data_IF_152150124002
#
_entry.id   IF_152150124002
#
_cell.length_a   1.000
_cell.length_b   1.000
_cell.length_c   1.000
_cell.angle_alpha   90.00
_cell.angle_beta   90.00
_cell.angle_gamma   90.00
#
_symmetry.space_group_name_H-M   'P 1'
#
loop_
_entity.id
_entity.type
_entity.pdbx_description
1 polymer ?
#
# COMPACT_ATOMS: atom_id res chain seq x y z
N UNK A 1 15.83 -34.03 -37.13
CA UNK A 1 16.89 -34.41 -36.21
C UNK A 1 17.76 -33.12 -36.17
N UNK A 2 17.13 -31.99 -35.46
CA UNK A 2 18.59 -31.27 -34.67
C UNK A 2 17.30 -29.98 -34.07
N UNK A 3 18.06 -29.65 -32.88
CA UNK A 3 17.08 -29.06 -31.38
C UNK A 3 16.38 -27.71 -31.67
N UNK A 4 15.23 -27.48 -30.90
CA UNK A 4 14.47 -27.09 -30.32
C UNK A 4 15.23 -25.77 -29.55
N UNK A 5 15.47 -24.84 -29.88
CA UNK A 5 16.55 -24.10 -29.23
C UNK A 5 15.73 -22.94 -27.87
N UNK A 6 16.54 -23.28 -26.98
CA UNK A 6 15.65 -22.60 -25.50
C UNK A 6 15.60 -20.90 -25.67
N UNK A 7 14.84 -20.35 -25.24
CA UNK A 7 14.84 -18.72 -25.30
C UNK A 7 14.58 -18.56 -24.41
N UNK A 8 16.00 -18.92 -23.59
CA UNK A 8 15.73 -18.21 -22.39
C UNK A 8 15.84 -16.68 -21.99
N UNK A 9 14.95 -16.05 -21.36
CA UNK A 9 14.47 -14.87 -21.07
C UNK A 9 15.81 -14.16 -20.20
N UNK A 10 16.49 -13.16 -21.01
CA UNK A 10 16.73 -12.00 -20.12
C UNK A 10 15.73 -10.86 -20.22
N UNK A 11 15.14 -9.97 -19.32
CA UNK A 11 14.39 -9.01 -19.06
C UNK A 11 15.29 -7.67 -19.55
N UNK A 12 15.40 -7.88 -20.90
CA UNK A 12 15.87 -6.10 -21.39
C UNK A 12 14.47 -5.85 -22.65
N UNK A 13 13.42 -5.77 -21.78
CA UNK A 13 12.21 -4.92 -22.72
C UNK A 13 12.57 -3.76 -23.13
N UNK A 14 13.54 -3.01 -22.73
CA UNK A 14 13.71 -1.60 -22.69
C UNK A 14 14.51 -1.10 -24.23
N UNK A 15 15.18 -1.94 -24.98
CA UNK A 15 15.58 -1.45 -26.19
C UNK A 15 15.15 -1.83 -27.64
N UNK A 16 14.30 -2.33 -27.28
CA UNK A 16 13.34 -2.67 -29.45
C UNK A 16 11.89 -2.16 -28.99
N UNK A 17 11.75 -0.86 -29.60
CA UNK A 17 10.81 -0.21 -30.18
C UNK A 17 10.83 1.16 -29.94
N UNK A 18 10.59 2.19 -30.67
CA UNK A 18 10.06 3.90 -30.14
C UNK A 18 8.80 3.54 -29.50
N UNK A 19 8.50 4.65 -28.86
CA UNK A 19 7.98 4.37 -27.37
C UNK A 19 6.39 4.22 -28.14
N UNK A 20 5.58 3.01 -27.86
CA UNK A 20 3.90 3.17 -27.85
C UNK A 20 2.87 3.86 -27.54
N UNK A 21 3.90 5.55 -26.74
CA UNK A 21 3.16 6.88 -26.71
C UNK A 21 2.83 7.37 -28.04
N UNK A 22 3.59 7.52 -28.67
CA UNK A 22 3.94 7.63 -30.54
C UNK A 22 2.43 7.42 -31.12
N UNK A 23 2.17 6.26 -30.94
CA UNK A 23 1.11 5.46 -31.21
C UNK A 23 -0.10 5.45 -30.82
N UNK A 24 -0.16 6.53 -29.66
CA UNK A 24 -1.37 6.37 -29.03
C UNK A 24 -2.07 4.46 -28.45
N UNK A 25 -0.97 3.95 -28.35
CA UNK A 25 -1.65 2.78 -27.26
C UNK A 25 -1.10 2.98 -25.57
N UNK A 26 -2.16 2.82 -25.42
CA UNK A 26 -1.81 2.23 -24.11
C UNK A 26 -0.81 1.25 -23.55
N UNK A 27 0.54 1.74 -23.06
CA UNK A 27 1.52 0.75 -22.24
C UNK A 27 1.80 1.17 -20.91
N UNK A 28 2.13 0.79 -20.51
CA UNK A 28 2.97 0.86 -19.00
C UNK A 28 3.96 0.03 -18.43
N UNK A 29 4.96 0.82 -17.62
CA UNK A 29 5.90 -0.04 -17.63
C UNK A 29 5.65 -1.32 -15.91
N UNK A 30 5.67 -2.08 -16.35
CA UNK A 30 6.09 -3.08 -15.02
C UNK A 30 7.09 -2.89 -14.12
N UNK A 31 6.37 -2.81 -12.79
CA UNK A 31 7.36 -2.04 -11.91
C UNK A 31 7.30 -3.12 -10.63
N UNK A 32 8.43 -3.52 -10.21
CA UNK A 32 9.18 -4.32 -8.85
C UNK A 32 8.46 -3.52 -7.51
N UNK A 33 8.66 -4.27 -6.52
CA UNK A 33 8.07 -3.60 -5.47
C UNK A 33 8.92 -2.01 -4.76
N UNK A 34 10.04 -2.54 -5.35
CA UNK A 34 11.24 -1.17 -5.03
C UNK A 34 10.57 0.01 -5.93
N UNK A 35 10.49 -0.03 -7.08
CA UNK A 35 10.29 0.74 -7.90
C UNK A 35 8.55 1.41 -7.88
N UNK A 36 8.20 0.31 -6.99
CA UNK A 36 6.69 0.80 -6.82
C UNK A 36 6.71 2.15 -5.50
N UNK A 37 7.96 1.62 -5.00
CA UNK A 37 8.36 3.00 -3.44
C UNK A 37 8.62 4.08 -3.46
N UNK A 38 9.38 3.91 -4.71
CA UNK A 38 10.18 5.48 -5.18
C UNK A 38 9.05 5.61 -6.39
N UNK A 39 7.98 5.08 -6.74
CA UNK A 39 7.37 5.71 -7.84
C UNK A 39 7.30 7.76 -7.87
N UNK A 40 7.49 8.17 -8.61
CA UNK A 40 7.00 9.70 -8.63
C UNK A 40 5.13 10.05 -8.37
N UNK A 41 4.71 9.32 -8.82
CA UNK A 41 3.28 9.80 -8.41
C UNK A 41 3.19 9.41 -7.30
N UNK A 42 3.48 9.01 -6.23
CA UNK A 42 3.75 8.52 -5.10
C UNK A 42 3.70 9.64 -3.78
N UNK A 43 5.18 10.02 -4.24
CA UNK A 43 5.89 11.65 -4.34
C UNK A 43 4.64 12.64 -4.28
N UNK A 44 4.87 12.69 -5.74
CA UNK A 44 4.15 13.91 -6.00
C UNK A 44 2.74 14.53 -5.49
N UNK A 45 1.72 13.19 -5.07
CA UNK A 45 1.03 13.06 -4.24
C UNK A 45 0.64 12.88 -3.26
N UNK A 46 2.43 13.58 -2.46
CA UNK A 46 2.33 13.62 -0.76
C UNK A 46 1.58 12.19 -0.19
N UNK A 47 1.66 11.07 -0.63
CA UNK A 47 1.32 9.87 -0.19
C UNK A 47 1.58 8.87 0.84
N UNK A 48 2.89 9.10 1.41
CA UNK A 48 3.54 8.64 2.73
C UNK A 48 3.48 8.94 3.39
N UNK A 49 2.82 8.62 4.67
CA UNK A 49 2.10 9.02 5.92
C UNK A 49 3.37 8.14 6.94
N UNK A 50 3.88 8.17 8.35
CA UNK A 50 4.12 7.79 9.06
C UNK A 50 3.12 7.76 10.21
N UNK A 51 3.25 6.35 10.65
CA UNK A 51 2.77 5.69 11.83
C UNK A 51 3.07 5.04 12.91
N UNK A 52 2.72 5.26 13.46
CA UNK A 52 3.87 4.97 14.91
C UNK A 52 3.31 2.99 15.41
N UNK A 53 3.71 2.09 15.63
CA UNK A 53 3.99 0.83 15.71
C UNK A 53 4.54 0.06 17.19
N UNK A 54 4.28 -0.22 17.88
CA UNK A 54 5.16 -1.07 18.65
C UNK A 54 6.24 -1.07 18.69
N UNK A 55 6.33 -1.46 17.24
CA UNK A 55 7.93 -1.70 16.87
C UNK A 55 8.83 -0.63 16.32
N UNK A 56 8.10 0.47 16.52
CA UNK A 56 8.10 1.84 16.17
C UNK A 56 8.00 2.76 14.60
N UNK A 57 8.15 3.89 14.46
CA UNK A 57 7.78 4.45 13.05
C UNK A 57 7.94 4.13 11.94
N UNK A 58 6.61 3.37 11.49
CA UNK A 58 6.64 2.42 10.13
C UNK A 58 5.72 3.39 8.64
N UNK A 59 6.70 3.59 7.62
CA UNK A 59 5.97 4.51 6.64
C UNK A 59 4.75 3.75 5.76
N UNK A 60 3.85 4.50 5.61
CA UNK A 60 2.77 3.34 5.13
C UNK A 60 1.93 4.42 3.84
N UNK A 61 1.33 4.07 3.22
CA UNK A 61 0.59 4.16 1.98
C UNK A 61 -0.92 4.96 2.22
N UNK A 62 -0.80 6.68 2.31
CA UNK A 62 -2.25 6.68 2.23
C UNK A 62 -3.30 5.83 1.40
N UNK A 63 -4.35 5.73 1.88
CA UNK A 63 -5.73 5.32 1.11
C UNK A 63 -5.88 5.65 -0.73
N UNK A 64 -6.24 5.18 -1.11
CA UNK A 64 -6.12 5.18 -2.42
C UNK A 64 -7.80 6.84 -3.05
N UNK A 65 -8.33 6.41 -2.10
CA UNK A 65 -9.73 7.26 -1.99
C UNK A 65 -9.31 8.70 -1.06
N UNK A 66 -9.13 9.78 -1.53
CA UNK A 66 -8.91 10.74 -0.83
C UNK A 66 -10.35 11.57 -1.10
N UNK A 67 -10.34 12.02 0.29
CA UNK A 67 -11.55 13.63 0.70
C UNK A 67 -10.90 14.71 0.41
N UNK A 68 -11.63 15.80 -0.52
CA UNK A 68 -10.85 17.39 -0.12
C UNK A 68 -11.16 18.01 1.11
N UNK A 69 -11.91 17.35 1.94
CA UNK A 69 -12.45 17.97 3.05
C UNK A 69 -11.97 17.62 4.46
N UNK A 70 -11.36 15.92 4.39
CA UNK A 70 -11.17 15.69 5.43
C UNK A 70 -9.55 14.30 4.95
N UNK A 71 -8.49 14.44 5.77
CA UNK A 71 -7.45 13.66 5.80
C UNK A 71 -7.56 12.62 6.56
N UNK A 72 -7.02 11.25 5.31
CA UNK A 72 -7.52 9.84 6.13
C UNK A 72 -6.56 10.12 7.44
N UNK A 73 -6.64 9.30 8.70
CA UNK A 73 -6.06 9.33 9.96
C UNK A 73 -5.02 8.00 9.41
N UNK A 74 -3.67 8.28 9.10
CA UNK A 74 -3.03 6.74 9.72
C UNK A 74 -2.40 6.93 11.33
N UNK A 75 -3.07 6.86 12.19
CA UNK A 75 -2.58 6.82 13.33
C UNK A 75 -1.89 5.96 13.85
N UNK A 76 -1.71 5.67 15.11
CA UNK A 76 -0.91 4.90 15.82
C UNK A 76 -1.39 3.13 15.69
N UNK A 77 -0.86 2.09 15.40
CA UNK A 77 -0.72 0.96 15.65
C UNK A 77 -1.07 0.56 17.01
N UNK A 78 -1.99 0.07 17.37
CA UNK A 78 -1.85 -0.45 19.06
C UNK A 78 -1.10 -1.97 19.30
N UNK A 79 -0.47 -1.57 20.22
CA UNK A 79 0.18 -2.97 20.75
C UNK A 79 -0.67 -4.08 21.27
N UNK A 80 -0.36 -5.32 21.11
CA UNK A 80 -1.37 -6.91 21.80
C UNK A 80 -2.01 -6.58 22.60
N UNK A 81 -3.48 -6.25 22.90
CA UNK A 81 -3.94 -5.77 23.88
C UNK A 81 -4.00 -5.07 24.76
N UNK A 82 -3.84 -3.85 23.83
CA UNK A 82 -3.78 -2.17 24.57
C UNK A 82 -5.18 -1.87 24.72
N UNK A 83 -6.19 -2.41 24.03
CA UNK A 83 -7.21 -2.01 24.20
C UNK A 83 -8.43 -3.21 25.09
N UNK A 84 -8.03 -3.87 24.92
CA UNK A 84 -8.79 -5.28 26.23
C UNK A 84 -9.25 -4.89 27.16
N UNK A 85 -8.50 -4.47 28.22
CA UNK A 85 -9.46 -3.99 29.34
C UNK A 85 -10.26 -2.93 29.25
N UNK A 86 -10.49 -1.96 28.44
CA UNK A 86 -11.08 -1.16 28.15
C UNK A 86 -12.20 -1.51 27.38
N UNK A 87 -12.17 -2.42 26.19
CA UNK A 87 -13.27 -3.07 25.95
C UNK A 87 -14.79 -3.70 27.16
N UNK A 88 -13.27 -4.70 27.48
CA UNK A 88 -14.15 -6.03 28.22
C UNK A 88 -15.04 -4.90 29.53
N UNK A 89 -14.34 -3.70 30.17
CA UNK A 89 -15.30 -2.98 30.80
C UNK A 89 -16.08 -2.09 30.23
N UNK A 90 -15.81 -1.64 28.97
CA UNK A 90 -17.70 -1.17 28.37
C UNK A 90 -18.41 -2.16 28.12
N UNK A 91 -17.91 -3.61 27.55
CA UNK A 91 -19.19 -4.11 27.60
C UNK A 91 -19.63 -4.40 28.96
N UNK A 92 -19.01 -4.99 29.87
CA UNK A 92 -19.68 -5.28 31.29
C UNK A 92 -20.41 -4.11 31.56
N UNK A 93 -20.65 -3.01 31.39
CA UNK A 93 -21.23 -2.04 32.11
C UNK A 93 -22.70 -2.07 31.03
N UNK A 94 -22.32 -2.44 29.68
CA UNK A 94 -23.48 -2.72 28.63
C UNK A 94 -24.42 -3.36 29.05
N UNK A 95 -23.80 -4.85 29.50
CA UNK A 95 -24.68 -5.99 30.03
C UNK A 95 -25.23 -5.83 31.56
N UNK A 96 -24.81 -4.90 32.55
CA UNK A 96 -25.97 -4.62 33.75
C UNK A 96 -26.58 -3.64 32.84
N UNK A 97 -26.74 -3.11 32.43
CA UNK A 97 -27.63 -2.23 31.89
C UNK A 97 -29.21 -2.62 31.50
N UNK A 98 -28.78 -4.18 30.62
CA UNK A 98 -30.09 -4.95 30.08
C UNK A 98 -30.34 -5.29 30.96
N UNK A 99 -30.35 -5.59 32.33
CA UNK A 99 -31.13 -6.06 33.36
C UNK A 99 -31.69 -5.51 34.70
N UNK A 100 -32.43 -4.26 33.95
CA UNK A 100 -33.01 -3.46 35.31
C UNK A 100 -34.38 -3.20 34.29
#
# INVERSE_FOLDING_TARGET
MTAAGSVGGSPDSAERADSPDRFGVPAARLNDVAGLIEHPQLEARNRWREGETPAGPVRGLLPPMTFSDVELPMGRVPALGEHTEAILAELAGALDEGDT
#
